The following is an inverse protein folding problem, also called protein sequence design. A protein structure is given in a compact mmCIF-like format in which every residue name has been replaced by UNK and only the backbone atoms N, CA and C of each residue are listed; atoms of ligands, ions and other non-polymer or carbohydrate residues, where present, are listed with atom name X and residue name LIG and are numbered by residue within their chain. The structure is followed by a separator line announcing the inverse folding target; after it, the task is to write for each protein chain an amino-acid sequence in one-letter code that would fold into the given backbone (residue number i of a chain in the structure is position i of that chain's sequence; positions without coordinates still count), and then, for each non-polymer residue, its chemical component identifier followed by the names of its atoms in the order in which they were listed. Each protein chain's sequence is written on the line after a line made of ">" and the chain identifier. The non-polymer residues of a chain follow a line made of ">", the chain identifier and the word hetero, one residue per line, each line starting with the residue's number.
data_IF_158603676639
#
_entry.id   IF_158603676639
#
_cell.length_a   1.000
_cell.length_b   1.000
_cell.length_c   1.000
_cell.angle_alpha   90.00
_cell.angle_beta   90.00
_cell.angle_gamma   90.00
#
_symmetry.space_group_name_H-M   'P 1'
#
loop_
_entity.id
_entity.type
_entity.pdbx_description
1 polymer ?
#
# COMPACT_ATOMS: atom_id res chain seq x y z
N UNK A 1 13.42 -11.79 -8.73
CA UNK A 1 12.64 -12.57 -8.12
C UNK A 1 10.97 -11.84 -8.77
N UNK A 2 9.58 -12.05 -8.55
CA UNK A 2 8.25 -11.23 -8.89
C UNK A 2 7.95 -11.10 -7.70
N UNK A 3 7.29 -9.60 -7.49
CA UNK A 3 7.08 -9.34 -6.23
C UNK A 3 5.25 -9.18 -6.33
N UNK A 4 4.17 -10.09 -6.34
CA UNK A 4 2.94 -9.79 -6.14
C UNK A 4 2.55 -9.45 -5.33
N UNK A 5 1.46 -8.67 -5.64
CA UNK A 5 0.87 -7.23 -4.25
C UNK A 5 -0.51 -8.00 -4.60
N UNK A 6 -1.58 -7.78 -3.68
CA UNK A 6 -2.34 -8.24 -3.16
C UNK A 6 -3.35 -7.15 -2.82
N UNK A 7 -4.61 -7.39 -3.12
CA UNK A 7 -5.47 -5.99 -1.87
C UNK A 7 -5.78 -6.36 -0.51
N UNK A 8 -5.72 -7.62 -0.19
CA UNK A 8 -5.61 -8.14 1.12
C UNK A 8 -5.20 -9.43 1.05
N UNK A 9 -4.91 -9.46 2.84
CA UNK A 9 -4.08 -10.95 3.10
C UNK A 9 -4.53 -12.06 2.64
N UNK A 10 -6.05 -12.58 2.56
CA UNK A 10 -6.56 -13.84 2.56
C UNK A 10 -6.33 -13.91 0.68
N UNK A 11 -6.50 -12.81 -0.37
CA UNK A 11 -6.52 -13.19 -1.42
C UNK A 11 -4.87 -13.40 -1.88
N UNK A 12 -3.63 -12.73 -1.19
CA UNK A 12 -2.39 -13.01 -1.08
C UNK A 12 -2.43 -14.30 -1.01
N UNK A 13 -2.23 -14.94 -0.27
CA UNK A 13 -2.44 -16.29 0.74
C UNK A 13 -3.32 -17.39 -0.45
N UNK A 14 -3.92 -16.82 -1.07
CA UNK A 14 -4.66 -17.64 -2.18
C UNK A 14 -3.85 -17.75 -3.60
N UNK A 15 -3.61 -16.32 -4.05
CA UNK A 15 -2.42 -16.38 -5.19
C UNK A 15 -1.04 -17.41 -4.78
N UNK A 16 -0.77 -16.99 -3.70
CA UNK A 16 0.43 -17.67 -3.22
C UNK A 16 0.51 -19.32 -2.85
N UNK A 17 -0.19 -19.95 -3.09
CA UNK A 17 -0.59 -20.99 -3.22
C UNK A 17 -0.46 -21.53 -4.82
N UNK A 18 -0.99 -20.71 -5.21
CA UNK A 18 -0.79 -20.96 -7.22
C UNK A 18 0.49 -21.11 -7.26
N UNK A 19 1.15 -20.14 -6.70
CA UNK A 19 2.67 -19.52 -7.50
C UNK A 19 3.59 -20.41 -6.89
N UNK A 20 2.94 -21.42 -5.65
CA UNK A 20 4.41 -21.96 -4.46
C UNK A 20 5.06 -21.06 -4.13
N UNK A 21 4.57 -20.25 -3.25
CA UNK A 21 5.45 -19.34 -2.21
C UNK A 21 4.97 -19.69 -1.27
N UNK A 22 5.17 -20.43 -0.53
CA UNK A 22 4.63 -21.28 0.72
C UNK A 22 5.47 -21.01 1.83
N UNK A 23 6.39 -20.22 2.14
CA UNK A 23 7.29 -19.75 3.37
C UNK A 23 7.04 -18.60 3.86
N UNK A 24 5.96 -18.57 4.81
CA UNK A 24 5.87 -17.49 5.66
C UNK A 24 6.79 -16.81 6.39
N UNK A 25 6.30 -15.38 6.43
CA UNK A 25 7.46 -14.32 6.01
C UNK A 25 6.58 -13.42 7.43
N UNK A 26 7.62 -12.19 7.75
CA UNK A 26 6.84 -11.11 8.39
C UNK A 26 6.14 -10.31 7.37
N UNK A 27 4.57 -9.97 6.77
CA UNK A 27 4.25 -9.49 5.92
C UNK A 27 4.26 -10.00 4.82
N UNK A 28 4.91 -10.66 4.61
CA UNK A 28 5.00 -11.19 3.40
C UNK A 28 5.27 -13.46 3.24
N UNK A 29 4.60 -13.86 1.98
CA UNK A 29 5.09 -15.31 1.59
C UNK A 29 6.54 -14.85 0.51
N UNK A 30 6.79 -15.87 0.94
CA UNK A 30 8.54 -16.46 -0.08
C UNK A 30 8.48 -18.03 -0.57
N UNK A 31 8.75 -17.84 -2.05
CA UNK A 31 8.95 -19.22 -2.46
C UNK A 31 8.57 -19.12 -4.28
N UNK A 32 9.18 -20.58 -4.82
CA UNK A 32 8.80 -20.07 -6.18
C UNK A 32 9.47 -19.41 -7.01
N UNK A 33 10.47 -18.77 -6.67
CA UNK A 33 11.11 -17.51 -7.24
C UNK A 33 10.17 -16.16 -7.24
N UNK A 34 8.90 -16.25 -6.29
CA UNK A 34 7.70 -14.84 -6.26
C UNK A 34 7.99 -14.76 -4.61
N UNK A 35 7.48 -13.28 -4.60
CA UNK A 35 6.81 -12.71 -2.86
C UNK A 35 5.71 -12.44 -3.48
N UNK A 36 4.83 -12.61 -2.37
CA UNK A 36 3.37 -12.01 -2.30
C UNK A 36 3.30 -11.82 -1.01
N UNK A 37 2.64 -10.37 -1.00
CA UNK A 37 2.34 -9.25 -0.08
C UNK A 37 1.32 -8.83 -0.21
N UNK A 38 0.76 -8.04 0.45
CA UNK A 38 -0.64 -7.69 0.54
C UNK A 38 -0.92 -6.03 1.18
N UNK A 39 -1.66 -5.53 0.20
CA UNK A 39 -2.15 -4.36 1.30
C UNK A 39 -3.07 -4.60 2.38
N UNK A 40 -3.64 -3.81 3.53
CA UNK A 40 -4.58 -3.78 4.25
C UNK A 40 -5.64 -2.71 4.63
N UNK A 41 -6.27 -2.79 3.25
CA UNK A 41 -7.36 -1.52 2.76
C UNK A 41 -6.02 -0.24 2.11
N UNK A 42 -6.41 0.94 2.12
CA UNK A 42 -5.58 1.72 1.77
C UNK A 42 -4.57 2.22 2.50
N UNK A 43 -3.35 1.89 1.88
CA UNK A 43 -2.13 2.04 2.68
C UNK A 43 -1.04 3.73 2.36
N UNK A 44 -1.93 4.55 1.10
CA UNK A 44 -1.62 5.93 0.65
C UNK A 44 -3.35 6.85 0.43
N UNK A 45 -3.10 7.18 1.33
CA UNK A 45 -4.66 8.43 0.86
C UNK A 45 -4.15 9.76 0.94
N UNK A 46 -5.79 10.45 -0.12
CA UNK A 46 -4.74 11.90 -0.01
C UNK A 46 -4.75 12.59 1.61
N UNK A 47 -4.27 13.31 1.39
CA UNK A 47 -4.10 13.98 2.99
C UNK A 47 -5.22 15.04 3.04
N UNK A 48 -5.78 15.43 4.37
CA UNK A 48 -6.91 15.93 5.14
C UNK A 48 -6.91 17.14 4.55
N UNK A 49 -7.86 18.02 4.22
CA UNK A 49 -8.01 19.39 3.81
C UNK A 49 -7.36 20.46 4.31
N UNK A 50 -6.84 20.15 5.96
CA UNK A 50 -6.16 21.07 7.17
C UNK A 50 -4.87 20.98 6.65
N UNK A 51 -4.23 20.01 5.72
CA UNK A 51 -2.99 19.82 5.06
C UNK A 51 -2.16 20.71 4.15
N UNK A 52 -3.55 21.12 3.50
CA UNK A 52 -3.04 22.42 2.90
C UNK A 52 -2.90 23.69 3.30
N UNK A 53 -3.97 23.86 4.01
CA UNK A 53 -4.48 25.06 4.90
C UNK A 53 -4.98 25.06 6.07
N UNK A 54 -4.65 25.26 7.42
CA UNK A 54 -5.18 25.41 8.70
C UNK A 54 -6.66 26.09 9.27
N UNK A 55 -7.41 26.71 8.27
CA UNK A 55 -7.89 27.46 8.24
C UNK A 55 -9.82 25.90 7.78
N UNK A 56 -8.99 25.00 7.09
CA UNK A 56 -10.24 24.02 6.42
C UNK A 56 -10.38 22.83 7.77
N UNK A 57 -9.63 22.79 8.99
CA UNK A 57 -9.73 22.21 10.06
C UNK A 57 -11.48 22.36 10.50
N UNK A 58 -11.81 23.31 10.28
CA UNK A 58 -13.74 23.61 10.33
C UNK A 58 -14.50 23.60 8.73
N UNK A 59 -15.12 23.03 8.89
CA UNK A 59 -15.86 22.67 7.90
C UNK A 59 -16.93 23.67 7.72
N UNK A 60 -16.66 24.43 6.49
CA UNK A 60 -17.49 25.68 6.09
C UNK A 60 -18.01 25.70 4.76
N UNK A 61 -19.13 26.09 4.15
CA UNK A 61 -19.59 25.78 2.99
C UNK A 61 -18.86 27.17 2.44
N UNK A 62 -18.32 28.18 2.62
CA UNK A 62 -17.63 29.38 1.78
C UNK A 62 -16.26 28.48 1.28
N UNK A 63 -15.74 27.57 2.08
CA UNK A 63 -14.73 27.11 1.57
C UNK A 63 -14.19 25.86 0.59
N UNK A 64 -15.52 25.65 0.16
CA UNK A 64 -16.21 24.57 -0.91
C UNK A 64 -16.27 25.65 -2.31
N UNK A 65 -15.77 24.62 -3.03
CA UNK A 65 -15.07 23.35 -3.35
C UNK A 65 -13.78 23.31 -2.88
N UNK A 66 -13.06 22.60 -2.40
CA UNK A 66 -11.27 22.81 -2.08
C UNK A 66 -10.76 21.90 -3.59
N UNK A 67 -10.21 23.07 -4.04
CA UNK A 67 -9.15 22.99 -5.41
C UNK A 67 -7.47 23.48 -4.64
N UNK A 68 -6.98 22.16 -4.52
CA UNK A 68 -5.71 22.46 -4.39
C UNK A 68 -4.60 22.45 -5.78
N UNK A 69 -3.39 23.03 -5.54
CA UNK A 69 -2.95 23.01 -7.02
C UNK A 69 -2.59 21.72 -7.17
N UNK A 70 -1.60 21.71 -5.91
CA UNK A 70 -0.82 19.94 -6.17
C UNK A 70 -1.59 18.79 -4.54
N UNK A 71 -2.14 17.92 -5.07
CA UNK A 71 -2.55 16.88 -4.55
C UNK A 71 -1.44 16.32 -3.70
N UNK A 72 -2.21 16.57 -2.19
CA UNK A 72 -0.95 15.90 -1.13
C UNK A 72 -1.20 14.42 -0.83
N UNK A 73 -0.79 13.72 -0.71
CA UNK A 73 -0.82 11.95 -0.71
C UNK A 73 0.27 11.76 1.19
N UNK A 74 -0.40 11.22 1.43
CA UNK A 74 0.09 10.48 2.92
C UNK A 74 -0.21 9.09 2.90
N UNK A 75 0.67 8.55 3.93
CA UNK A 75 0.43 7.20 4.68
C UNK A 75 -0.36 7.19 5.80
N UNK A 76 -1.46 6.15 5.54
CA UNK A 76 -2.13 6.21 6.69
C UNK A 76 -1.55 5.50 7.79
N UNK A 77 -2.03 6.58 9.10
CA UNK A 77 -0.84 5.89 9.90
C UNK A 77 -1.55 4.28 11.17
N UNK A 78 -2.48 3.86 10.63
CA UNK A 78 -3.33 2.28 10.77
C UNK A 78 -2.26 1.51 10.30
N UNK A 79 -2.35 1.32 9.02
CA UNK A 79 -1.48 0.61 7.59
C UNK A 79 0.13 0.93 7.66
N UNK A 80 0.89 2.31 8.28
CA UNK A 80 2.13 2.21 7.99
C UNK A 80 3.15 0.83 7.95
N UNK A 81 3.02 0.36 9.40
CA UNK A 81 3.99 -0.87 9.02
C UNK A 81 4.02 -1.60 7.83
N UNK A 82 2.67 -2.30 7.37
CA UNK A 82 2.40 -3.02 6.08
C UNK A 82 3.09 -2.00 5.06
N UNK A 83 3.14 -1.26 4.99
CA UNK A 83 3.21 -0.05 4.00
C UNK A 83 5.06 0.03 4.02
N UNK A 84 5.69 0.26 5.01
CA UNK A 84 7.27 -0.22 5.07
C UNK A 84 7.68 -1.47 4.52
N UNK A 85 6.94 -2.51 4.90
CA UNK A 85 6.86 -4.09 4.41
C UNK A 85 7.23 -3.98 2.97
N UNK A 86 5.87 -3.02 2.01
CA UNK A 86 5.91 -3.33 0.99
C UNK A 86 6.98 -2.70 0.39
N UNK A 87 7.24 -1.67 1.34
CA UNK A 87 8.66 -0.75 0.20
C UNK A 87 9.94 -1.13 0.43
N UNK A 88 10.25 -1.63 1.51
CA UNK A 88 11.14 -2.41 1.79
C UNK A 88 11.23 -4.05 0.63
N UNK A 89 10.53 -4.70 0.29
CA UNK A 89 9.95 -5.50 -0.62
C UNK A 89 10.68 -5.02 -1.91
N UNK A 90 9.73 -3.88 -2.34
CA UNK A 90 10.39 -3.29 -3.52
C UNK A 90 11.36 -2.50 -3.80
N UNK A 91 12.03 -2.64 -2.81
CA UNK A 91 13.46 -2.04 -2.74
C UNK A 91 14.69 -3.47 -2.81
N UNK A 92 14.67 -4.18 -2.59
CA UNK A 92 15.17 -5.24 -2.59
C UNK A 92 15.39 -5.78 -4.16
N UNK A 93 17.02 -5.60 -4.38
CA UNK A 93 17.69 -5.75 -5.71
C UNK A 93 17.36 -6.78 -6.13
N UNK A 94 16.65 -8.16 -5.68
CA UNK A 94 16.78 -8.93 -6.17
C UNK A 94 15.01 -9.26 -7.05
N UNK A 95 14.40 -8.17 -6.19
CA UNK A 95 12.87 -7.87 -6.99
C UNK A 95 13.40 -7.62 -8.58
N UNK A 96 12.53 -8.15 -9.41
CA UNK A 96 13.08 -7.51 -10.59
C UNK A 96 11.82 -7.17 -11.67
N UNK A 97 10.40 -7.50 -10.77
CA UNK A 97 9.20 -7.32 -11.58
C UNK A 97 7.88 -7.21 -10.62
N UNK A 98 7.44 -6.45 -10.73
CA UNK A 98 5.99 -6.13 -10.20
C UNK A 98 4.41 -6.53 -10.43
N UNK A 99 4.37 -7.30 -10.27
CA UNK A 99 2.63 -7.94 -9.97
C UNK A 99 1.47 -7.31 -9.53
N UNK A 100 0.45 -6.29 -10.19
CA UNK A 100 -0.63 -5.78 -9.00
C UNK A 100 -1.80 -6.88 -9.35
N UNK A 101 -1.82 -7.02 -8.24
CA UNK A 101 -3.09 -8.24 -8.13
C UNK A 101 -4.16 -7.55 -7.36
N UNK A 102 -3.96 -6.32 -7.37
CA UNK A 102 -6.01 -5.67 -6.71
C UNK A 102 -6.54 -6.18 -7.24
#
# INVERSE_FOLDING_TARGET
>A
MKLVIAEKPSLAQSLARVIGADKRRDGYLEGGGYLASWCVGHLVELSAPERYDEHFAKWRLEDLPILPERWLYEVSQATGKQYQILKSLMDRADVTSLVCAT
#
